data_IF_130790291419
#
_entry.id   IF_130790291419
#
_cell.length_a   1.000
_cell.length_b   1.000
_cell.length_c   1.000
_cell.angle_alpha   90.00
_cell.angle_beta   90.00
_cell.angle_gamma   90.00
#
_symmetry.space_group_name_H-M   'P 1'
#
loop_
_entity.id
_entity.type
_entity.pdbx_description
1 polymer ?
#
# COMPACT_ATOMS: atom_id res chain seq x y z
N UNK A 1 12.54 -14.31 -27.39
CA UNK A 1 13.36 -13.65 -26.27
C UNK A 1 12.17 -13.21 -25.13
N UNK A 2 11.45 -12.44 -24.76
CA UNK A 2 10.48 -12.60 -23.61
C UNK A 2 10.10 -13.19 -22.51
N UNK A 3 9.57 -14.51 -23.97
CA UNK A 3 8.70 -15.66 -23.34
C UNK A 3 10.15 -16.38 -22.84
N UNK A 4 11.19 -16.90 -23.30
CA UNK A 4 12.25 -17.11 -22.56
C UNK A 4 12.84 -16.80 -21.33
N UNK A 5 12.90 -15.57 -21.19
CA UNK A 5 13.33 -15.02 -19.71
C UNK A 5 12.01 -15.28 -18.84
N UNK A 6 10.94 -15.07 -19.23
CA UNK A 6 9.74 -15.37 -18.28
C UNK A 6 9.75 -16.84 -18.06
N UNK A 7 10.06 -17.85 -18.45
CA UNK A 7 10.06 -19.10 -18.65
C UNK A 7 11.00 -19.68 -17.31
N UNK A 8 12.63 -19.08 -17.57
CA UNK A 8 13.46 -19.26 -16.93
C UNK A 8 13.35 -18.34 -15.44
N UNK A 9 12.82 -17.39 -15.03
CA UNK A 9 12.63 -16.62 -13.83
C UNK A 9 11.65 -17.36 -12.92
N UNK A 10 10.66 -18.40 -13.54
CA UNK A 10 9.69 -19.13 -13.16
C UNK A 10 9.73 -20.09 -13.38
N UNK A 11 11.14 -20.66 -13.79
CA UNK A 11 11.18 -22.12 -13.93
C UNK A 11 11.05 -23.20 -12.64
N UNK A 12 11.08 -22.51 -11.09
CA UNK A 12 11.26 -22.79 -10.09
C UNK A 12 9.45 -23.10 -9.41
N UNK A 13 8.65 -22.37 -10.29
CA UNK A 13 6.83 -21.81 -9.95
C UNK A 13 6.57 -23.23 -11.44
N UNK A 14 7.12 -24.13 -11.46
CA UNK A 14 6.99 -24.90 -13.09
C UNK A 14 6.61 -24.41 -14.12
N UNK A 15 6.66 -22.99 -14.54
CA UNK A 15 6.52 -22.74 -16.13
C UNK A 15 7.30 -23.17 -16.95
N UNK A 16 7.00 -23.75 -18.45
CA UNK A 16 7.27 -24.00 -19.19
C UNK A 16 7.54 -22.79 -20.41
N UNK A 17 8.26 -23.38 -21.25
CA UNK A 17 8.42 -22.22 -21.94
C UNK A 17 7.13 -21.90 -23.24
N UNK A 18 5.96 -22.63 -23.55
CA UNK A 18 5.29 -23.13 -24.21
C UNK A 18 4.60 -22.01 -23.31
N UNK A 19 3.88 -22.22 -22.37
CA UNK A 19 3.05 -21.49 -21.53
C UNK A 19 3.57 -19.70 -21.50
N UNK A 20 4.79 -19.51 -20.72
CA UNK A 20 5.37 -18.25 -21.02
C UNK A 20 5.26 -17.74 -22.05
N UNK A 21 5.29 -18.55 -23.68
CA UNK A 21 4.63 -17.85 -25.38
C UNK A 21 4.21 -17.54 -25.19
N UNK A 22 2.83 -18.29 -25.09
CA UNK A 22 0.97 -18.30 -25.12
C UNK A 22 0.72 -16.82 -23.93
N UNK A 23 1.61 -16.53 -23.01
CA UNK A 23 1.62 -15.23 -22.12
C UNK A 23 1.60 -14.36 -23.19
N UNK A 24 2.90 -14.09 -23.87
CA UNK A 24 3.45 -13.00 -24.85
C UNK A 24 1.91 -12.28 -25.06
N UNK A 25 1.18 -13.27 -26.05
CA UNK A 25 -0.15 -12.40 -26.24
C UNK A 25 -0.43 -11.98 -25.53
N UNK A 26 -0.68 -11.86 -23.96
CA UNK A 26 -1.36 -10.85 -23.61
C UNK A 26 -0.92 -9.81 -23.65
N UNK A 27 -1.59 -8.43 -23.42
CA UNK A 27 -0.78 -6.95 -23.50
C UNK A 27 -0.34 -6.51 -22.12
N UNK A 28 -0.73 -7.22 -21.01
CA UNK A 28 -0.43 -6.80 -19.51
C UNK A 28 1.33 -7.85 -19.49
N UNK A 29 1.36 -9.02 -19.90
CA UNK A 29 2.45 -9.57 -19.84
C UNK A 29 3.54 -9.17 -20.72
N UNK A 30 3.60 -9.12 -22.10
CA UNK A 30 3.83 -8.43 -23.09
C UNK A 30 4.63 -7.44 -22.41
N UNK A 31 3.95 -6.07 -22.17
CA UNK A 31 4.14 -4.54 -21.75
C UNK A 31 5.20 -4.67 -20.45
N UNK A 32 4.77 -5.69 -19.78
CA UNK A 32 5.68 -6.11 -18.68
C UNK A 32 6.54 -6.40 -18.43
N UNK A 33 6.74 -7.51 -19.69
CA UNK A 33 8.18 -7.80 -19.58
C UNK A 33 9.16 -6.73 -20.27
N UNK A 34 8.53 -5.91 -21.26
CA UNK A 34 9.32 -4.84 -21.38
C UNK A 34 10.18 -3.94 -20.70
N UNK A 35 9.15 -4.21 -20.06
CA UNK A 35 9.95 -3.02 -18.28
C UNK A 35 10.72 -3.91 -17.65
N UNK A 36 10.28 -5.35 -17.63
CA UNK A 36 11.81 -5.81 -16.78
C UNK A 36 12.78 -6.35 -17.64
N UNK A 37 12.81 -6.28 -19.10
CA UNK A 37 14.08 -6.35 -19.56
C UNK A 37 14.75 -4.74 -19.80
N UNK A 38 14.12 -3.82 -19.53
CA UNK A 38 14.94 -2.49 -20.22
C UNK A 38 14.67 -2.20 -21.33
N UNK A 39 13.66 -2.75 -21.69
CA UNK A 39 13.20 -1.99 -23.30
C UNK A 39 12.20 -1.26 -23.24
N UNK A 40 11.80 -1.22 -21.56
CA UNK A 40 10.58 0.26 -21.62
C UNK A 40 11.47 0.61 -19.88
N UNK A 41 10.93 1.87 -19.85
CA UNK A 41 10.63 2.70 -18.56
C UNK A 41 10.14 2.65 -17.10
N UNK A 42 8.65 2.29 -17.94
CA UNK A 42 7.52 2.23 -17.04
C UNK A 42 6.37 1.55 -18.11
N UNK A 43 5.28 0.86 -17.62
CA UNK A 43 4.43 0.63 -18.17
C UNK A 43 2.68 0.85 -16.98
N UNK A 44 1.91 1.50 -18.44
CA UNK A 44 1.06 2.07 -17.74
C UNK A 44 0.11 1.24 -18.13
N UNK A 45 -0.85 0.99 -17.69
CA UNK A 45 -2.51 -0.21 -18.03
C UNK A 45 -3.80 -0.13 -17.24
N UNK A 46 -4.52 -0.71 -17.22
CA UNK A 46 -5.67 -0.56 -16.63
C UNK A 46 -7.24 -0.70 -16.98
N UNK A 47 -7.45 -0.40 -18.50
CA UNK A 47 -8.23 0.29 -18.88
C UNK A 47 -9.35 -0.97 -19.46
N UNK A 48 -8.95 -2.39 -19.42
CA UNK A 48 -9.37 -3.49 -20.81
C UNK A 48 -9.02 -4.27 -19.74
N UNK A 49 -8.75 -4.44 -18.71
CA UNK A 49 -8.78 -5.66 -17.46
C UNK A 49 -8.69 -5.54 -16.40
N UNK A 50 -9.44 -6.59 -15.16
CA UNK A 50 -9.73 -6.18 -13.71
C UNK A 50 -8.12 -5.92 -13.42
N UNK A 51 -8.43 -5.15 -12.25
CA UNK A 51 -7.36 -4.81 -11.55
C UNK A 51 -6.57 -5.88 -11.05
N UNK A 52 -7.33 -6.91 -10.44
CA UNK A 52 -6.28 -7.89 -9.66
C UNK A 52 -5.80 -8.69 -10.66
N UNK A 53 -6.40 -9.13 -11.84
CA UNK A 53 -5.35 -9.83 -12.92
C UNK A 53 -3.88 -9.02 -13.43
N UNK A 54 -4.37 -7.91 -13.49
CA UNK A 54 -3.14 -7.06 -13.58
C UNK A 54 -2.03 -6.88 -12.61
N UNK A 55 -2.54 -7.09 -11.55
CA UNK A 55 -1.90 -6.94 -10.42
C UNK A 55 -0.88 -8.58 -10.34
N UNK A 56 -1.85 -9.53 -10.57
CA UNK A 56 -1.39 -10.77 -10.91
C UNK A 56 0.17 -11.07 -11.22
N UNK A 57 -0.30 -10.25 -12.67
CA UNK A 57 0.48 -10.05 -13.79
C UNK A 57 2.20 -9.72 -13.47
N UNK A 58 1.79 -7.98 -12.70
CA UNK A 58 3.08 -7.80 -12.03
C UNK A 58 3.88 -7.98 -11.39
N UNK A 59 3.50 -9.19 -10.23
CA UNK A 59 3.79 -9.99 -9.28
C UNK A 59 4.55 -10.76 -10.21
N UNK A 60 3.95 -11.50 -10.71
CA UNK A 60 4.40 -12.38 -11.26
C UNK A 60 5.80 -12.20 -12.47
N UNK A 61 5.47 -11.32 -13.26
CA UNK A 61 6.88 -10.68 -14.04
C UNK A 61 7.93 -9.77 -13.51
N UNK A 62 7.27 -8.38 -12.58
CA UNK A 62 8.13 -7.51 -12.29
C UNK A 62 8.43 -7.78 -10.58
N UNK A 63 7.81 -8.50 -10.12
CA UNK A 63 7.99 -8.74 -8.53
C UNK A 63 8.36 -7.81 -7.75
N UNK A 64 8.38 -8.14 -6.24
CA UNK A 64 8.54 -8.09 -5.33
C UNK A 64 9.68 -7.27 -5.24
N UNK A 65 9.70 -5.99 -4.57
CA UNK A 65 11.37 -5.63 -3.93
C UNK A 65 12.12 -7.01 -3.04
N UNK A 66 13.43 -7.27 -2.85
CA UNK A 66 13.66 -8.20 -2.26
C UNK A 66 13.52 -7.87 -0.79
N UNK A 67 13.78 -6.87 -0.50
CA UNK A 67 13.52 -6.55 1.23
C UNK A 67 12.23 -6.85 1.49
N UNK A 68 11.48 -6.81 0.73
CA UNK A 68 9.58 -7.03 1.35
C UNK A 68 8.80 -8.37 1.08
N UNK A 69 8.58 -8.73 1.61
CA UNK A 69 7.20 -9.78 1.09
C UNK A 69 5.78 -10.03 0.57
N UNK A 70 5.52 -8.38 1.20
CA UNK A 70 4.15 -7.42 0.34
C UNK A 70 4.40 -6.30 0.02
N UNK A 71 3.79 -6.36 -1.37
CA UNK A 71 3.29 -4.46 -1.46
C UNK A 71 2.26 -4.53 -1.54
N UNK A 72 2.10 -2.76 -1.45
CA UNK A 72 0.60 -2.25 -0.99
C UNK A 72 0.30 -1.09 -2.42
N UNK A 73 -0.42 -0.50 -1.83
CA UNK A 73 -1.24 0.33 -2.44
C UNK A 73 -1.50 1.93 -2.07
N UNK A 74 -1.24 3.05 -2.87
CA UNK A 74 -1.45 4.39 -1.72
C UNK A 74 -1.93 4.89 -2.42
N UNK A 75 -3.02 6.03 -1.60
CA UNK A 75 -3.68 7.00 -2.16
C UNK A 75 -3.23 8.12 -1.62
N UNK A 76 -2.79 9.04 -2.31
CA UNK A 76 -2.90 10.76 -2.07
C UNK A 76 -3.78 11.63 -2.10
N UNK A 77 -4.49 12.23 -1.04
CA UNK A 77 -5.76 12.77 -0.92
C UNK A 77 -5.39 14.45 -0.66
N UNK A 78 -5.23 15.25 -1.31
CA UNK A 78 -5.09 16.56 -1.16
C UNK A 78 -6.54 17.39 -1.24
N UNK A 79 -6.21 17.90 0.11
CA UNK A 79 -7.39 18.80 0.92
C UNK A 79 -6.87 20.56 1.50
N UNK A 80 -8.04 21.41 1.47
CA UNK A 80 -7.66 22.57 2.17
C UNK A 80 -7.07 22.23 3.37
N UNK A 81 -7.27 21.40 3.94
CA UNK A 81 -6.71 20.90 5.59
C UNK A 81 -5.09 20.15 5.75
N UNK A 82 -4.73 20.17 4.28
CA UNK A 82 -3.24 19.08 4.04
C UNK A 82 -3.47 17.74 2.63
N UNK A 83 -2.28 17.49 2.75
CA UNK A 83 -2.02 16.14 1.99
C UNK A 83 -2.18 15.14 3.10
N UNK A 84 -2.82 14.50 2.78
CA UNK A 84 -3.13 12.72 3.18
C UNK A 84 -2.46 11.63 2.87
N UNK A 85 -1.88 10.31 3.14
CA UNK A 85 -1.44 9.25 2.32
C UNK A 85 -2.38 8.07 2.70
N UNK A 86 -2.80 7.40 2.06
CA UNK A 86 -4.01 6.21 2.53
C UNK A 86 -3.28 5.33 2.62
N UNK A 87 -3.22 4.00 2.82
CA UNK A 87 -2.51 2.94 3.04
C UNK A 87 -3.07 1.57 3.82
N UNK A 88 -2.83 0.15 3.28
CA UNK A 88 -3.78 -0.36 1.90
C UNK A 88 -4.72 -0.05 1.67
N UNK A 89 -4.54 0.53 0.09
CA UNK A 89 -6.08 0.81 -0.58
C UNK A 89 -6.60 0.17 -1.11
N UNK A 90 -5.93 -1.47 -2.50
CA UNK A 90 -6.67 -2.30 -2.84
C UNK A 90 -5.89 -3.28 -3.26
N UNK A 91 -5.14 -3.89 -1.62
CA UNK A 91 -4.31 -5.01 -2.39
C UNK A 91 -4.53 -5.83 -0.89
N UNK A 92 -4.21 -5.79 0.28
CA UNK A 92 -4.06 -6.83 1.14
C UNK A 92 -5.94 -6.80 1.58
N UNK A 93 -6.57 -8.04 1.76
CA UNK A 93 -7.88 -8.20 2.12
C UNK A 93 -7.45 -8.70 3.74
N UNK A 94 -7.08 -9.23 4.46
CA UNK A 94 -6.42 -9.74 5.78
C UNK A 94 -5.43 -9.64 6.01
N UNK A 95 -4.52 -8.76 6.37
CA UNK A 95 -2.99 -7.96 6.82
C UNK A 95 -2.74 -9.27 7.91
N UNK A 96 -1.89 -10.12 7.85
CA UNK A 96 -1.31 -10.04 9.46
C UNK A 96 -0.63 -9.19 9.85
N UNK A 97 0.43 -9.13 11.29
CA UNK A 97 1.17 -7.97 11.52
C UNK A 97 2.16 -8.02 10.30
N UNK A 98 2.56 -8.74 9.50
CA UNK A 98 4.18 -9.07 8.99
C UNK A 98 3.32 -8.19 7.49
N UNK A 99 2.51 -8.46 7.05
CA UNK A 99 2.14 -7.86 5.94
C UNK A 99 1.73 -6.54 6.37
N UNK A 100 1.39 -5.37 7.54
CA UNK A 100 1.07 -4.56 7.94
C UNK A 100 2.71 -3.86 8.21
N UNK A 101 3.28 -4.63 8.28
CA UNK A 101 5.01 -4.02 8.92
C UNK A 101 5.64 -3.55 7.60
N UNK A 102 5.11 -4.48 6.68
CA UNK A 102 5.48 -3.99 5.25
C UNK A 102 5.41 -2.84 4.36
N UNK A 103 3.96 -2.70 4.32
CA UNK A 103 2.72 -1.52 4.55
C UNK A 103 3.37 -0.70 4.94
N UNK A 104 3.59 -0.35 6.25
CA UNK A 104 4.56 0.88 7.28
C UNK A 104 5.02 0.97 6.57
N UNK A 105 6.03 0.53 5.97
CA UNK A 105 7.70 0.87 5.43
C UNK A 105 7.20 1.44 4.24
N UNK A 106 7.20 0.57 3.85
CA UNK A 106 6.63 1.20 2.10
C UNK A 106 5.85 2.24 1.94
N UNK A 107 5.12 2.43 3.10
CA UNK A 107 4.27 4.17 2.76
C UNK A 107 5.44 5.02 3.57
N UNK A 108 6.17 4.53 4.64
CA UNK A 108 7.05 5.28 4.70
C UNK A 108 7.79 5.87 3.63
N UNK A 109 8.36 5.24 2.78
CA UNK A 109 9.12 5.31 2.01
C UNK A 109 8.48 6.48 0.71
N UNK A 110 7.46 5.95 0.26
CA UNK A 110 6.51 6.44 -0.61
C UNK A 110 6.07 8.30 0.04
N UNK A 111 5.87 8.18 1.43
CA UNK A 111 5.71 9.87 1.70
C UNK A 111 6.94 10.60 1.79
N UNK A 112 8.51 9.91 2.19
CA UNK A 112 9.28 10.41 1.88
C UNK A 112 9.50 11.37 0.10
N UNK A 113 9.73 9.90 -0.58
CA UNK A 113 9.41 10.03 -1.64
C UNK A 113 8.33 11.81 -2.32
N UNK A 114 7.88 12.01 -1.76
CA UNK A 114 7.04 12.65 -2.72
C UNK A 114 7.32 14.22 -1.61
N UNK A 115 8.41 13.69 -0.78
CA UNK A 115 9.40 14.84 -0.09
C UNK A 115 7.94 15.70 1.44
N UNK A 116 7.77 14.42 1.88
CA UNK A 116 7.02 14.92 3.81
C UNK A 116 7.66 14.19 4.17
N UNK A 117 7.21 14.48 5.48
CA UNK A 117 7.87 13.61 6.75
C UNK A 117 6.78 13.57 7.11
N UNK A 118 7.04 11.60 7.12
CA UNK A 118 5.82 10.62 7.34
C UNK A 118 5.30 10.93 9.10
N UNK A 119 4.27 11.02 9.59
CA UNK A 119 3.50 11.16 10.98
C UNK A 119 2.47 10.06 10.41
N UNK A 120 2.74 8.71 10.94
CA UNK A 120 1.95 7.56 11.05
C UNK A 120 0.67 7.14 11.82
N UNK A 121 -0.34 7.03 11.36
CA UNK A 121 -1.54 6.46 12.50
C UNK A 121 -1.84 4.87 11.58
N UNK A 122 -1.53 3.68 12.59
CA UNK A 122 -2.32 2.35 12.59
C UNK A 122 -3.51 2.64 13.07
N UNK A 123 -4.16 2.12 11.89
CA UNK A 123 -5.65 2.58 11.98
C UNK A 123 -6.33 1.08 12.31
N UNK A 124 -7.24 1.21 13.65
CA UNK A 124 -8.46 0.22 14.16
C UNK A 124 -9.57 0.82 14.05
N UNK A 125 -10.34 0.10 14.93
CA UNK A 125 -11.78 0.30 15.42
C UNK A 125 -11.51 0.07 17.01
N UNK A 126 -10.53 -0.18 17.34
CA UNK A 126 -10.20 -0.16 19.07
C UNK A 126 -8.68 0.73 18.89
N UNK A 127 -8.65 1.52 20.27
CA UNK A 127 -7.20 1.99 20.86
C UNK A 127 -6.38 1.23 21.89
N UNK A 128 -5.31 1.53 21.45
CA UNK A 128 -4.34 1.24 21.96
C UNK A 128 -4.52 -0.26 23.33
N UNK A 129 -4.86 -1.51 22.83
CA UNK A 129 -5.21 -2.44 23.33
C UNK A 129 -6.20 -2.87 23.97
N UNK A 130 -7.18 -2.05 23.85
CA UNK A 130 -8.81 -1.78 24.33
C UNK A 130 -9.56 -3.01 23.89
N UNK A 131 -8.94 -3.70 22.81
CA UNK A 131 -9.48 -5.45 22.11
C UNK A 131 -7.99 -6.11 22.31
N UNK A 132 -8.67 -6.95 22.46
CA UNK A 132 -6.92 -8.32 22.42
C UNK A 132 -7.42 -9.05 21.35
N UNK A 133 -8.50 -9.24 20.47
CA UNK A 133 -9.04 -10.11 19.30
C UNK A 133 -9.28 -9.31 18.36
N UNK A 134 -8.72 -10.41 17.06
CA UNK A 134 -8.77 -10.07 15.54
C UNK A 134 -7.89 -9.33 15.07
N UNK A 135 -8.54 -8.04 14.17
CA UNK A 135 -7.81 -6.90 13.37
C UNK A 135 -6.81 -6.14 14.36
N UNK A 136 -7.44 -5.72 15.76
CA UNK A 136 -6.27 -5.06 16.82
C UNK A 136 -5.08 -5.20 16.97
N UNK A 137 -5.33 -6.88 17.52
CA UNK A 137 -3.90 -7.42 17.96
C UNK A 137 -2.94 -7.33 16.52
N UNK A 138 -3.12 -7.84 15.50
CA UNK A 138 -1.65 -7.36 14.30
C UNK A 138 -1.97 -6.03 13.90
N UNK A 139 -2.77 -5.41 14.56
CA UNK A 139 -2.02 -4.03 14.46
C UNK A 139 -0.93 -3.38 15.28
N UNK A 140 -1.46 -3.78 16.93
CA UNK A 140 -0.37 -3.64 17.34
C UNK A 140 0.97 -4.15 17.62
N UNK A 141 0.81 -5.50 17.22
CA UNK A 141 2.15 -6.04 16.86
C UNK A 141 2.67 -5.67 15.65
N UNK A 142 2.36 -4.99 14.80
CA UNK A 142 3.41 -3.89 13.88
C UNK A 142 3.53 -2.87 14.36
N UNK A 143 2.57 -1.92 15.27
CA UNK A 143 3.68 -1.08 15.79
C UNK A 143 4.41 -1.55 16.63
N UNK A 144 4.10 -2.33 17.55
CA UNK A 144 5.58 -2.56 18.52
C UNK A 144 6.46 -2.67 17.71
N UNK A 145 6.95 -3.80 16.69
CA UNK A 145 7.81 -4.48 15.79
C UNK A 145 8.14 -2.65 14.57
N UNK A 146 7.35 -1.76 14.63
CA UNK A 146 7.88 -1.12 14.50
C UNK A 146 8.66 0.32 15.01
N UNK A 147 8.07 0.29 16.35
CA UNK A 147 8.74 0.86 17.35
C UNK A 147 10.21 0.63 18.09
N UNK A 148 9.96 -0.54 17.66
CA UNK A 148 11.09 -1.46 18.23
C UNK A 148 12.29 -0.90 17.19
N UNK A 149 12.35 -1.18 16.07
CA UNK A 149 13.16 -1.38 14.51
C UNK A 149 13.72 0.07 13.95
N UNK A 150 12.31 0.76 14.09
CA UNK A 150 12.45 1.94 13.81
C UNK A 150 12.21 3.27 14.50
N UNK A 151 12.98 3.92 15.48
CA UNK A 151 12.62 4.54 16.72
C UNK A 151 12.78 5.35 16.43
N UNK A 152 12.87 6.17 15.41
CA UNK A 152 12.94 7.51 14.78
C UNK A 152 11.16 7.80 14.10
N UNK A 153 11.32 6.50 13.96
CA UNK A 153 9.94 7.16 12.51
C UNK A 153 8.53 7.44 13.66
N UNK A 154 7.86 8.63 13.27
CA UNK A 154 6.84 8.89 14.00
C UNK A 154 5.57 7.82 13.75
N UNK A 155 5.11 6.72 14.12
CA UNK A 155 4.34 5.76 14.17
C UNK A 155 3.48 5.25 15.68
N UNK A 156 2.25 5.62 15.34
CA UNK A 156 1.91 4.82 16.98
C UNK A 156 0.50 4.22 16.21
N UNK A 157 -0.46 3.22 17.43
CA UNK A 157 -1.61 2.96 17.36
C UNK A 157 -1.43 1.17 18.15
N UNK A 158 -2.72 0.69 18.28
CA UNK A 158 -3.89 0.72 17.03
C UNK A 158 -4.59 2.09 17.79
N UNK A 159 -5.19 3.12 16.59
CA UNK A 159 -6.15 4.05 17.35
C UNK A 159 -7.24 3.99 16.14
N UNK A 160 -8.01 4.50 16.55
CA UNK A 160 -9.30 5.05 15.64
C UNK A 160 -9.23 6.24 15.19
N UNK A 161 -9.87 6.09 13.94
CA UNK A 161 -9.22 7.44 12.83
C UNK A 161 -9.79 8.72 13.76
N UNK A 162 -10.91 9.13 14.48
CA UNK A 162 -10.97 10.45 15.31
C UNK A 162 -9.71 10.61 15.76
N UNK A 163 -9.23 9.96 16.57
CA UNK A 163 -7.79 10.04 17.34
C UNK A 163 -6.96 10.07 16.69
N UNK A 164 -6.86 9.75 15.17
CA UNK A 164 -5.90 9.91 14.28
C UNK A 164 -5.43 10.85 14.14
N UNK A 165 -6.86 11.95 13.64
CA UNK A 165 -7.05 13.24 12.52
C UNK A 165 -7.35 14.25 13.49
N UNK A 166 -7.46 13.93 15.00
CA UNK A 166 -7.87 15.27 16.12
C UNK A 166 -6.65 15.16 16.71
N UNK A 167 -5.37 15.86 16.81
CA UNK A 167 -4.22 16.22 17.61
C UNK A 167 -4.58 16.74 19.19
N UNK A 168 -5.53 17.32 19.25
CA UNK A 168 -6.17 17.80 20.90
C UNK A 168 -6.79 16.48 21.68
N UNK A 169 -7.85 15.99 20.32
CA UNK A 169 -8.26 15.14 21.00
C UNK A 169 -7.50 13.40 21.51
N UNK A 170 -6.67 12.92 20.59
CA UNK A 170 -5.42 12.27 20.96
C UNK A 170 -4.73 12.74 22.27
N UNK A 171 -3.65 13.86 22.19
CA UNK A 171 -2.86 14.08 22.77
C UNK A 171 -3.50 14.28 24.55
N UNK A 172 -4.88 14.53 24.62
CA UNK A 172 -5.19 14.76 25.60
C UNK A 172 -5.84 13.07 26.38
N UNK A 173 -6.87 12.05 25.44
CA UNK A 173 -6.87 11.29 25.94
C UNK A 173 -5.58 9.97 25.99
N UNK A 174 -4.67 9.88 25.38
CA UNK A 174 -3.81 9.31 25.16
C UNK A 174 -2.12 10.30 25.05
N UNK A 175 -2.25 10.49 26.54
CA UNK A 175 -0.59 11.61 26.55
C UNK A 175 0.85 10.67 26.48
N UNK A 176 1.07 9.44 26.35
CA UNK A 176 1.99 8.45 26.23
C UNK A 176 2.44 8.41 24.58
N UNK A 177 1.23 8.73 23.91
CA UNK A 177 1.34 8.52 22.55
C UNK A 177 2.32 9.26 21.88
N UNK A 178 3.50 8.28 21.13
CA UNK A 178 4.54 8.73 19.96
C UNK A 178 4.03 9.92 19.07
N UNK A 179 2.58 10.67 19.06
CA UNK A 179 2.75 10.97 18.36
C UNK A 179 1.80 12.74 18.71
N UNK A 180 1.93 12.41 19.90
CA UNK A 180 2.01 13.93 20.93
C UNK A 180 2.69 15.08 20.30
N UNK A 181 2.02 16.19 20.11
CA UNK A 181 2.04 17.45 19.23
C UNK A 181 2.51 17.57 17.85
N UNK A 182 2.23 16.23 17.18
CA UNK A 182 2.20 15.87 15.96
C UNK A 182 1.06 15.99 15.03
N UNK A 183 1.15 16.43 13.62
CA UNK A 183 -0.69 16.07 12.85
C UNK A 183 -0.10 15.05 12.17
N UNK A 184 -1.10 14.14 12.42
CA UNK A 184 -0.85 12.77 11.43
C UNK A 184 -1.36 13.28 10.10
N UNK A 185 -0.50 12.50 8.73
CA UNK A 185 -0.58 13.04 7.54
C UNK A 185 -0.65 11.16 7.12
N UNK A 186 -0.41 9.96 7.33
CA UNK A 186 0.11 9.13 7.19
C UNK A 186 -1.00 7.94 7.54
N UNK A 187 -2.02 7.40 6.73
CA UNK A 187 -3.18 6.57 7.62
C UNK A 187 -3.02 4.88 6.95
N UNK A 188 -2.48 3.84 7.59
CA UNK A 188 -2.41 2.60 7.29
C UNK A 188 -3.71 2.18 8.15
N UNK A 189 -4.67 1.60 7.24
CA UNK A 189 -5.73 0.39 7.33
C UNK A 189 -5.54 -0.78 7.75
N UNK A 190 -6.24 -1.24 8.95
CA UNK A 190 -6.29 -2.54 9.48
C UNK A 190 -6.26 -4.02 7.71
N UNK A 191 -7.18 -3.26 7.04
CA UNK A 191 -7.71 -4.21 5.68
C UNK A 191 -8.04 -3.50 4.69
N UNK A 192 -8.42 -4.25 3.66
CA UNK A 192 -8.96 -3.94 2.35
C UNK A 192 -10.11 -2.95 2.48
N UNK A 193 -11.19 -3.47 3.30
CA UNK A 193 -12.71 -2.92 3.08
C UNK A 193 -12.97 -1.98 3.71
N UNK A 194 -12.16 -1.62 5.25
CA UNK A 194 -11.71 -0.46 5.84
C UNK A 194 -11.47 0.52 5.06
N UNK A 195 -10.16 0.60 4.07
CA UNK A 195 -9.30 1.65 3.62
C UNK A 195 -9.85 1.44 2.04
N UNK A 196 -10.80 0.85 1.71
CA UNK A 196 -11.79 0.97 0.38
C UNK A 196 -12.89 1.74 -0.07
N UNK A 197 -13.34 1.35 1.62
CA UNK A 197 -14.91 1.97 1.58
C UNK A 197 -14.45 3.74 1.95
N UNK A 198 -13.31 3.85 3.06
CA UNK A 198 -12.57 5.24 3.85
C UNK A 198 -12.39 6.10 2.08
N UNK A 199 -11.47 5.64 1.26
CA UNK A 199 -11.26 6.75 0.35
C UNK A 199 -12.49 6.99 -0.34
N UNK A 200 -13.13 5.70 -0.69
CA UNK A 200 -14.63 5.75 -1.99
C UNK A 200 -15.59 7.19 -0.91
N UNK A 201 -15.65 6.75 0.15
CA UNK A 201 -16.38 7.42 0.87
C UNK A 201 -16.01 9.10 0.99
N UNK A 202 -14.73 9.35 1.09
CA UNK A 202 -14.57 10.80 0.88
C UNK A 202 -14.43 11.53 0.06
N UNK A 203 -13.89 10.52 -1.32
CA UNK A 203 -14.18 11.13 -2.57
C UNK A 203 -15.86 11.31 -3.28
N UNK A 204 -16.21 10.31 -2.69
CA UNK A 204 -18.29 10.70 -3.32
C UNK A 204 -18.71 12.28 -2.31
N UNK A 205 -18.26 12.15 -1.22
CA UNK A 205 -18.90 13.11 -0.36
C UNK A 205 -18.12 14.56 -0.75
N UNK A 206 -16.73 14.72 -1.51
CA UNK A 206 -16.67 15.89 -1.30
C UNK A 206 -15.62 16.39 -2.45
N UNK A 207 -16.45 16.90 -3.52
CA UNK A 207 -15.88 17.73 -4.78
C UNK A 207 -14.30 18.27 -5.08
N UNK A 208 -14.41 19.06 -3.48
CA UNK A 208 -13.06 19.62 -3.39
C UNK A 208 -11.71 19.05 -3.10
N UNK A 209 -11.81 17.65 -2.76
CA UNK A 209 -10.57 17.20 -2.52
C UNK A 209 -10.16 16.80 -3.83
N UNK A 210 -8.98 16.38 -4.39
CA UNK A 210 -8.10 15.38 -5.12
C UNK A 210 -7.28 14.55 -4.55
N UNK A 211 -8.15 13.41 -5.46
CA UNK A 211 -7.42 11.88 -4.63
C UNK A 211 -6.57 11.55 -6.02
N UNK A 212 -5.48 11.40 -5.47
CA UNK A 212 -3.95 10.75 -6.58
C UNK A 212 -3.89 9.17 -6.74
N UNK A 213 -3.95 8.54 -7.29
CA UNK A 213 -3.64 6.94 -7.06
C UNK A 213 -4.21 6.23 -8.02
N UNK A 214 -4.39 4.69 -7.48
CA UNK A 214 -3.30 3.89 -6.82
C UNK A 214 -2.35 4.24 -7.39
N UNK A 215 -1.38 4.64 -6.22
CA UNK A 215 0.47 4.26 -6.44
C UNK A 215 0.58 2.83 -5.92
N UNK A 216 1.04 2.53 -6.88
CA UNK A 216 2.06 1.03 -6.36
C UNK A 216 3.39 1.41 -5.77
N UNK A 217 3.12 0.24 -4.23
CA UNK A 217 4.24 0.46 -3.63
C UNK A 217 4.91 -1.03 -3.72
N UNK A 218 6.19 -1.03 -3.61
CA UNK A 218 7.09 -2.51 -3.46
C UNK A 218 7.28 -2.98 -4.59
N UNK A 219 7.05 -2.83 -5.44
CA UNK A 219 7.32 -3.59 -7.01
C UNK A 219 8.84 -3.29 -7.29
N UNK A 220 9.65 -4.15 -8.17
CA UNK A 220 10.97 -3.91 -8.60
C UNK A 220 11.04 -2.65 -9.43
N UNK A 221 10.24 -2.59 -10.41
CA UNK A 221 10.26 -1.83 -11.29
C UNK A 221 9.16 -0.81 -11.77
N UNK A 222 8.80 0.33 -12.15
CA UNK A 222 7.78 1.19 -11.96
C UNK A 222 6.71 0.17 -13.01
N UNK A 223 5.54 -0.03 -12.39
CA UNK A 223 4.10 -0.25 -12.99
C UNK A 223 3.07 0.47 -12.84
N UNK A 224 2.51 1.31 -13.48
CA UNK A 224 1.09 2.00 -12.94
C UNK A 224 -0.20 1.08 -13.51
N UNK A 225 -1.08 1.54 -12.51
CA UNK A 225 -2.15 0.41 -12.73
C UNK A 225 -3.32 1.52 -12.96
N UNK A 226 -3.98 2.34 -13.74
CA UNK A 226 -4.85 2.98 -13.94
C UNK A 226 -6.14 2.44 -14.03
N UNK A 227 -7.39 2.68 -12.38
CA UNK A 227 -8.39 1.89 -12.43
C UNK A 227 -9.24 3.34 -12.91
N UNK A 228 -10.47 3.18 -14.01
CA UNK A 228 -11.10 3.52 -14.64
C UNK A 228 -12.39 3.99 -12.77
N UNK A 229 -12.65 4.87 -12.92
CA UNK A 229 -14.03 4.86 -12.16
C UNK A 229 -15.02 4.47 -12.69
N UNK A 230 -15.39 3.30 -11.69
CA UNK A 230 -16.53 2.13 -12.18
C UNK A 230 -17.43 2.97 -11.68
#
# INVERSE_FOLDING_TARGET
RYARILSEKRARQGATYEEANDKMFERNYFGMMMVETGDADAFITGLYTKYSNTIKVAKEVIGIQPQYKHFGTMHILNSKKGTYFLADTLINRHPNAETLIDIAKLSEHTVRFFNHTPVMAMLSYSNFGADTEGSPVSVHEAVEYMQQNYPDLAIDGEMQVNFAMDRKMRDAKYPFTRLKGKDVNTLVFPNLSSANSAYKLLQAMNTEMELIGPIQMGLNKPCLLYTSPS
#
